data_IF_447140483921
#
_entry.id   IF_447140483921
#
_cell.length_a   1.000
_cell.length_b   1.000
_cell.length_c   1.000
_cell.angle_alpha   90.00
_cell.angle_beta   90.00
_cell.angle_gamma   90.00
#
_symmetry.space_group_name_H-M   'P 1'
#
loop_
_entity.id
_entity.type
_entity.pdbx_description
1 polymer ?
#
# COMPACT_ATOMS: atom_id res chain seq x y z
N UNK A 1 -11.34 6.47 -0.10
CA UNK A 1 -10.41 7.41 0.99
C UNK A 1 -10.77 7.99 1.93
N UNK A 2 -11.64 8.55 2.30
CA UNK A 2 -12.11 9.13 3.75
C UNK A 2 -11.71 7.64 5.11
N UNK A 3 -12.10 6.83 4.84
CA UNK A 3 -12.25 5.57 5.59
C UNK A 3 -10.98 5.49 5.93
N UNK A 4 -9.66 5.33 5.14
CA UNK A 4 -8.33 5.35 5.42
C UNK A 4 -7.99 6.17 5.96
N UNK A 5 -8.54 7.58 6.19
CA UNK A 5 -7.91 8.58 7.00
C UNK A 5 -8.47 8.56 8.46
N UNK A 6 -9.92 7.87 8.48
CA UNK A 6 -10.09 8.05 9.96
C UNK A 6 -9.43 6.95 10.48
N UNK A 7 -9.44 5.73 10.03
CA UNK A 7 -8.56 4.67 10.36
C UNK A 7 -7.17 4.86 11.02
N UNK A 8 -6.50 5.72 10.38
CA UNK A 8 -4.90 6.17 9.97
C UNK A 8 -4.92 7.30 11.85
N UNK A 9 -5.64 8.32 11.39
CA UNK A 9 -5.90 9.20 12.43
C UNK A 9 -5.99 8.02 14.13
N UNK A 10 -6.90 7.07 13.94
CA UNK A 10 -7.86 6.64 15.19
C UNK A 10 -6.39 5.89 15.86
N UNK A 11 -5.77 5.00 15.14
CA UNK A 11 -4.48 4.00 15.19
C UNK A 11 -3.47 5.42 15.99
N UNK A 12 -3.10 6.24 15.03
CA UNK A 12 -2.15 7.57 14.98
C UNK A 12 -2.47 7.79 17.45
N UNK A 13 -3.85 8.01 17.32
CA UNK A 13 -4.16 8.73 18.48
C UNK A 13 -4.07 7.67 19.86
N UNK A 14 -4.49 6.46 19.41
CA UNK A 14 -4.17 5.20 20.55
C UNK A 14 -2.56 4.87 20.48
N UNK A 15 -1.57 4.73 19.30
CA UNK A 15 -0.72 4.75 19.92
C UNK A 15 0.15 5.67 20.34
N UNK A 16 0.32 6.89 19.90
CA UNK A 16 0.52 8.32 20.67
C UNK A 16 0.04 7.93 22.32
N UNK A 17 -1.29 7.97 22.86
CA UNK A 17 -1.43 7.71 24.09
C UNK A 17 -0.80 6.71 24.58
N UNK A 18 -0.85 5.63 24.18
CA UNK A 18 -0.28 4.89 24.88
C UNK A 18 1.50 4.73 24.83
N UNK A 19 2.31 5.05 24.24
CA UNK A 19 3.62 5.70 24.30
C UNK A 19 3.81 7.18 25.13
N UNK A 20 2.46 7.88 25.38
CA UNK A 20 2.59 9.13 26.51
C UNK A 20 2.57 8.34 27.70
N UNK A 21 2.02 7.25 27.97
CA UNK A 21 1.60 7.09 29.28
C UNK A 21 2.01 5.70 29.82
N UNK A 22 3.23 5.65 28.83
CA UNK A 22 4.74 4.79 28.74
C UNK A 22 3.60 3.38 29.02
N UNK A 23 2.69 3.03 28.05
CA UNK A 23 1.73 1.62 28.29
C UNK A 23 3.22 0.43 27.85
N UNK A 24 3.92 1.14 26.77
CA UNK A 24 4.31 0.32 25.57
C UNK A 24 5.72 0.39 25.12
N UNK A 25 6.54 -0.49 24.80
CA UNK A 25 7.97 -0.04 25.04
C UNK A 25 8.69 1.31 23.59
N UNK A 26 9.51 1.66 23.55
CA UNK A 26 9.40 2.19 22.18
C UNK A 26 9.48 1.39 20.70
N UNK A 27 10.16 -0.02 21.03
CA UNK A 27 10.23 -0.71 20.40
C UNK A 27 8.95 -1.38 19.47
N UNK A 28 8.22 -1.26 20.18
CA UNK A 28 6.84 -2.07 20.16
C UNK A 28 6.04 -0.91 19.37
N UNK A 29 6.03 0.76 19.66
CA UNK A 29 5.63 1.85 19.65
C UNK A 29 6.54 1.95 17.77
N UNK A 30 7.16 1.54 17.52
CA UNK A 30 7.67 1.45 16.25
C UNK A 30 6.82 0.59 15.40
N UNK A 31 7.21 -0.33 15.90
CA UNK A 31 6.25 -1.55 15.08
C UNK A 31 4.56 -1.46 15.34
N UNK A 32 3.97 -0.76 16.09
CA UNK A 32 2.97 -0.57 16.16
C UNK A 32 2.59 0.73 14.68
N UNK A 33 3.51 1.73 14.52
CA UNK A 33 3.37 2.81 13.35
C UNK A 33 3.28 1.59 12.07
N UNK A 34 4.59 0.87 12.16
CA UNK A 34 4.79 0.06 10.45
C UNK A 34 3.83 -0.35 10.52
N UNK A 35 3.21 -1.27 10.95
CA UNK A 35 1.61 -2.33 10.37
C UNK A 35 0.67 -1.57 10.17
N UNK A 36 0.25 -0.34 10.87
CA UNK A 36 -0.90 0.13 10.19
C UNK A 36 -0.68 0.93 9.18
N UNK A 37 0.39 1.25 8.94
CA UNK A 37 0.86 2.01 7.20
C UNK A 37 0.58 0.90 6.12
N UNK A 38 1.85 -0.41 6.78
CA UNK A 38 1.45 -1.17 5.61
C UNK A 38 0.17 -1.69 5.30
N UNK A 39 -0.62 -2.03 6.19
CA UNK A 39 -2.69 -2.19 6.38
C UNK A 39 -3.02 -1.51 5.24
N UNK A 40 -2.90 0.01 5.21
CA UNK A 40 -3.67 0.85 4.79
C UNK A 40 -3.03 1.34 3.51
N UNK A 41 -1.58 0.83 3.00
CA UNK A 41 -1.09 0.46 1.99
C UNK A 41 -1.56 -0.78 0.84
N UNK A 42 -1.54 -1.97 1.49
CA UNK A 42 -2.33 -2.88 1.15
C UNK A 42 -3.95 -2.60 0.78
N UNK A 43 -4.48 -2.33 2.01
CA UNK A 43 -5.52 -1.67 1.68
C UNK A 43 -6.34 -1.39 0.19
N UNK A 44 -5.60 -0.06 0.12
CA UNK A 44 -5.47 1.15 -0.90
C UNK A 44 -4.98 0.25 -2.34
N UNK A 45 -3.99 -0.41 -2.01
CA UNK A 45 -3.82 -0.72 -3.42
C UNK A 45 -4.61 -1.88 -3.86
N UNK A 46 -5.35 -2.90 -3.22
CA UNK A 46 -6.52 -3.72 -3.64
C UNK A 46 -7.63 -2.99 -4.25
N UNK A 47 -8.17 -2.17 -3.47
CA UNK A 47 -9.32 -1.40 -3.80
C UNK A 47 -9.05 -0.55 -5.25
N UNK A 48 -7.75 0.01 -5.27
CA UNK A 48 -7.26 0.77 -6.66
C UNK A 48 -7.05 -0.33 -7.97
N UNK A 49 -6.51 -1.65 -7.13
CA UNK A 49 -6.46 -2.51 -8.43
C UNK A 49 -8.05 -3.41 -8.78
N UNK A 50 -8.63 -3.28 -8.21
CA UNK A 50 -10.09 -3.86 -8.60
C UNK A 50 -10.92 -2.42 -9.13
N UNK A 51 -10.59 -1.78 -8.75
CA UNK A 51 -11.30 -0.81 -9.52
C UNK A 51 -11.26 -0.14 -10.72
N UNK A 52 -9.48 -0.37 -11.32
CA UNK A 52 -8.88 0.16 -12.68
C UNK A 52 -9.03 -1.49 -13.13
N UNK A 53 -8.93 -2.47 -12.96
CA UNK A 53 -9.49 -3.83 -13.42
C UNK A 53 -10.47 -3.86 -14.06
N UNK A 54 -12.07 -3.26 -13.43
CA UNK A 54 -13.06 -2.85 -13.60
C UNK A 54 -13.16 -2.07 -14.86
N UNK A 55 -12.53 -1.10 -14.69
CA UNK A 55 -12.52 -0.35 -15.76
C UNK A 55 -12.03 0.01 -17.24
N UNK A 56 -10.33 -0.58 -16.64
CA UNK A 56 -9.58 -0.66 -18.26
C UNK A 56 -8.90 -2.25 -18.24
N UNK A 57 -9.62 -3.27 -17.90
CA UNK A 57 -9.39 -4.66 -17.49
C UNK A 57 -8.14 -5.23 -16.85
N UNK A 58 -8.48 -6.65 -16.42
CA UNK A 58 -7.12 -6.65 -15.75
C UNK A 58 -5.91 -6.92 -16.31
N UNK A 59 -4.62 -6.35 -15.78
CA UNK A 59 -3.52 -6.81 -16.18
C UNK A 59 -2.94 -8.46 -16.40
N UNK A 60 -2.38 -8.51 -17.83
CA UNK A 60 -2.10 -10.00 -17.64
C UNK A 60 -0.81 -9.67 -18.51
N UNK A 61 0.04 -11.09 -17.89
CA UNK A 61 1.43 -11.58 -18.87
C UNK A 61 0.62 -11.92 -20.31
N UNK A 62 2.05 -12.82 -20.97
CA UNK A 62 2.16 -13.03 -22.49
C UNK A 62 1.16 -14.69 -22.06
N UNK A 63 1.18 -14.84 -20.97
CA UNK A 63 0.03 -16.25 -20.88
C UNK A 63 -0.86 -16.13 -20.60
N UNK A 64 -1.44 -14.82 -20.52
CA UNK A 64 -2.70 -14.34 -19.70
C UNK A 64 -3.24 -14.48 -18.64
N UNK A 65 -1.67 -14.59 -17.38
CA UNK A 65 -1.91 -14.33 -15.96
C UNK A 65 -2.06 -13.19 -15.35
N UNK A 66 -2.82 -13.04 -14.35
CA UNK A 66 -3.10 -11.69 -13.90
C UNK A 66 -1.67 -10.97 -13.36
N UNK A 67 -0.95 -10.10 -13.41
CA UNK A 67 -0.18 -9.55 -12.90
C UNK A 67 -0.26 -8.39 -11.53
N UNK A 68 -0.25 -8.57 -10.83
CA UNK A 68 -0.09 -7.61 -9.19
C UNK A 68 0.30 -5.78 -9.09
N UNK A 69 0.11 -5.38 -8.61
CA UNK A 69 1.00 -4.15 -8.38
C UNK A 69 1.87 -4.79 -7.30
N UNK A 70 3.29 -4.71 -7.36
CA UNK A 70 4.12 -4.97 -6.03
C UNK A 70 4.60 -3.21 -5.59
N UNK A 71 4.68 -3.12 -4.24
CA UNK A 71 4.88 -2.14 -3.99
C UNK A 71 5.80 -2.65 -2.50
N UNK A 72 6.96 -2.24 -2.92
CA UNK A 72 8.43 -1.89 -2.00
C UNK A 72 8.58 -1.06 -1.24
N UNK A 73 8.31 -1.74 0.31
CA UNK A 73 8.69 -0.48 1.22
C UNK A 73 10.03 -0.43 1.68
N UNK A 74 10.85 0.85 1.43
CA UNK A 74 11.77 1.64 1.44
C UNK A 74 11.97 1.97 2.88
N UNK A 75 13.12 2.45 3.49
CA UNK A 75 13.70 3.02 4.59
C UNK A 75 13.11 2.31 5.67
N UNK A 76 12.89 3.53 6.12
CA UNK A 76 11.89 3.08 7.71
C UNK A 76 10.52 2.10 7.72
N UNK A 77 10.13 2.03 6.89
CA UNK A 77 8.97 1.12 6.50
C UNK A 77 9.55 0.07 6.31
N UNK A 78 10.06 -0.03 5.71
CA UNK A 78 10.77 -1.48 5.12
C UNK A 78 11.75 -2.22 5.80
N UNK A 79 12.06 -1.51 7.57
CA UNK A 79 12.90 -1.70 8.42
C UNK A 79 11.83 -2.13 9.46
N UNK A 80 10.71 -1.79 9.29
CA UNK A 80 9.59 -1.70 10.38
C UNK A 80 9.53 -0.67 11.50
N UNK A 81 9.84 -0.07 10.84
CA UNK A 81 10.96 1.21 12.43
C UNK A 81 10.06 2.47 12.10
N UNK A 82 8.88 2.71 11.67
CA UNK A 82 8.47 4.14 11.29
C UNK A 82 8.00 4.49 12.59
N UNK A 83 8.73 6.04 12.58
CA UNK A 83 8.15 6.75 13.62
C UNK A 83 6.90 8.00 13.47
N UNK A 84 6.40 8.41 14.07
CA UNK A 84 5.09 9.32 13.93
C UNK A 84 5.68 10.69 12.80
N UNK A 85 6.46 10.98 12.77
CA UNK A 85 7.36 12.25 11.44
C UNK A 85 7.64 11.21 10.26
N UNK A 86 7.63 10.38 10.35
CA UNK A 86 8.29 9.47 8.81
C UNK A 86 7.46 9.48 7.80
N UNK A 87 8.22 9.85 6.69
CA UNK A 87 7.80 9.93 5.25
C UNK A 87 7.77 8.21 4.97
N UNK A 88 6.95 7.88 4.11
CA UNK A 88 6.75 6.80 3.53
C UNK A 88 7.18 6.59 2.27
N UNK A 89 8.80 6.16 1.79
CA UNK A 89 8.95 5.91 0.64
C UNK A 89 8.83 4.37 0.23
N UNK A 90 8.50 4.77 -1.07
CA UNK A 90 7.89 3.88 -2.24
C UNK A 90 8.31 3.29 -3.25
N UNK A 91 8.76 2.07 -3.61
CA UNK A 91 8.78 1.78 -5.29
C UNK A 91 7.82 0.56 -5.56
N UNK A 92 7.03 1.05 -6.75
CA UNK A 92 6.13 0.35 -7.14
C UNK A 92 6.71 -0.60 -8.65
N UNK A 93 6.31 -1.28 -8.42
CA UNK A 93 7.11 -2.34 -9.72
C UNK A 93 5.90 -3.16 -10.15
N UNK A 94 5.79 -3.36 -11.44
CA UNK A 94 4.32 -4.16 -12.26
C UNK A 94 5.11 -5.46 -13.20
N UNK A 95 4.56 -6.61 -13.17
CA UNK A 95 5.07 -7.48 -14.16
C UNK A 95 5.00 -7.32 -15.63
N UNK A 96 5.57 -8.35 -16.53
CA UNK A 96 6.05 -7.48 -17.87
C UNK A 96 4.39 -7.83 -18.70
N UNK A 97 3.70 -6.33 -18.85
CA UNK A 97 2.70 -6.31 -19.71
C UNK A 97 2.50 -6.15 -20.94
N UNK A 98 1.52 -6.82 -21.12
CA UNK A 98 1.41 -6.96 -22.72
C UNK A 98 0.29 -5.97 -23.26
N UNK A 99 0.65 -4.67 -23.95
CA UNK A 99 -0.50 -3.89 -24.35
C UNK A 99 -1.73 -5.05 -25.46
N UNK A 100 -3.06 -5.37 -25.61
CA UNK A 100 -3.92 -5.84 -26.29
C UNK A 100 -3.58 -4.91 -27.26
N UNK A 101 -3.41 -5.72 -28.61
CA UNK A 101 -2.91 -4.83 -29.76
C UNK A 101 -4.61 -4.54 -30.29
N UNK A 102 -3.80 -3.37 -30.36
CA UNK A 102 -5.28 -2.43 -30.91
C UNK A 102 -5.77 -2.71 -32.86
N UNK A 103 -6.86 -3.25 -32.42
CA UNK A 103 -7.70 -3.98 -33.92
C UNK A 103 -6.94 -2.89 -35.12
N UNK A 104 -6.56 -3.92 -35.87
CA UNK A 104 -5.86 -3.55 -37.29
C UNK A 104 -7.24 -2.00 -37.67
N UNK A 105 -6.78 -1.03 -37.65
CA UNK A 105 -7.85 0.30 -38.62
C UNK A 105 -8.65 -0.88 -39.85
N UNK A 106 -9.48 -1.17 -39.95
CA UNK A 106 -10.57 -1.50 -41.41
C UNK A 106 -9.96 -0.50 -42.61
N UNK A 107 -9.10 -0.83 -42.77
CA UNK A 107 -8.94 0.39 -44.65
C UNK A 107 -10.43 0.67 -45.11
#
# INVERSE_FOLDING_TARGET
MRELRLFRRQMMVRIARAQALSLVREEETLQQLSVPAETLIVAARDWLYAACCKEWGTPCNAEGQPQPLLILGMGKLGGGELNFSSDIDLIFAAGAWRHPRRPPRAG
#
